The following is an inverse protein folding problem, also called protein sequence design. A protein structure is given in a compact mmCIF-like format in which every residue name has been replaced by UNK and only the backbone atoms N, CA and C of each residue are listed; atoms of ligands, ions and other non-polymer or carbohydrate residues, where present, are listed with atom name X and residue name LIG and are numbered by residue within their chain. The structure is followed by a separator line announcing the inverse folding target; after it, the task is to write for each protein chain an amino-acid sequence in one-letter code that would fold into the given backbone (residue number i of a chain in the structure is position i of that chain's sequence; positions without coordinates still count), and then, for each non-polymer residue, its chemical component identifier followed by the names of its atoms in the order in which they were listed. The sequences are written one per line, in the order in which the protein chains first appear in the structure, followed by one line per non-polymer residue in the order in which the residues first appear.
data_IF_195546886796
#
_entry.id   IF_195546886796
#
_cell.length_a   1.000
_cell.length_b   1.000
_cell.length_c   1.000
_cell.angle_alpha   90.00
_cell.angle_beta   90.00
_cell.angle_gamma   90.00
#
_symmetry.space_group_name_H-M   'P 1'
#
loop_
_entity.id
_entity.type
_entity.pdbx_description
1 polymer ?
#
# COMPACT_ATOMS: atom_id res chain seq x y z
N UNK A 1 2.00 -25.06 -28.49
CA UNK A 1 1.62 -23.67 -29.03
C UNK A 1 0.97 -22.50 -28.13
N UNK A 2 -0.41 -23.64 -27.48
CA UNK A 2 -1.44 -23.16 -26.73
C UNK A 2 -0.38 -22.18 -25.25
N UNK A 3 0.36 -23.29 -24.60
CA UNK A 3 1.08 -22.59 -23.73
C UNK A 3 2.38 -21.65 -23.72
N UNK A 4 2.43 -21.75 -25.15
CA UNK A 4 3.80 -20.86 -25.89
C UNK A 4 2.96 -19.26 -26.02
N UNK A 5 2.26 -19.31 -26.24
CA UNK A 5 0.69 -17.88 -26.65
C UNK A 5 1.01 -17.49 -25.00
N UNK A 6 0.42 -17.66 -24.39
CA UNK A 6 -0.26 -17.61 -22.86
C UNK A 6 0.91 -17.03 -22.20
N UNK A 7 2.51 -17.64 -22.29
CA UNK A 7 3.37 -17.38 -21.75
C UNK A 7 4.17 -15.76 -22.68
N UNK A 8 3.70 -15.83 -24.15
CA UNK A 8 3.92 -14.62 -24.66
C UNK A 8 2.94 -13.32 -24.06
N UNK A 9 1.72 -13.78 -24.04
CA UNK A 9 0.84 -13.11 -23.99
C UNK A 9 0.71 -12.53 -22.09
N UNK A 10 1.13 -13.62 -21.04
CA UNK A 10 1.84 -13.09 -19.99
C UNK A 10 2.85 -11.77 -19.46
N UNK A 11 4.30 -12.27 -21.05
CA UNK A 11 5.42 -11.50 -21.08
C UNK A 11 4.88 -10.13 -21.58
N UNK A 12 4.02 -10.16 -22.01
CA UNK A 12 3.53 -8.49 -22.65
C UNK A 12 2.99 -8.04 -21.96
N UNK A 13 1.51 -8.74 -21.28
CA UNK A 13 1.23 -7.99 -20.45
C UNK A 13 2.01 -7.14 -19.05
N UNK A 14 3.28 -7.96 -18.85
CA UNK A 14 4.31 -7.41 -17.90
C UNK A 14 5.07 -6.31 -18.28
N UNK A 15 5.45 -5.86 -19.80
CA UNK A 15 5.82 -4.85 -20.80
C UNK A 15 4.77 -3.93 -20.87
N UNK A 16 3.48 -4.29 -20.83
CA UNK A 16 2.74 -3.24 -20.85
C UNK A 16 1.91 -2.65 -19.52
N UNK A 17 2.29 -3.01 -18.84
CA UNK A 17 2.43 -2.98 -17.40
C UNK A 17 3.32 -1.67 -17.18
N UNK A 18 4.06 -1.44 -17.63
CA UNK A 18 5.23 -0.23 -17.91
C UNK A 18 4.93 0.72 -18.04
N UNK A 19 4.64 0.26 -19.52
CA UNK A 19 4.65 2.10 -20.88
C UNK A 19 3.33 2.64 -20.69
N UNK A 20 3.35 3.67 -20.21
CA UNK A 20 2.99 5.18 -20.30
C UNK A 20 2.30 6.03 -19.01
N UNK A 21 2.84 7.04 -18.46
CA UNK A 21 2.73 7.49 -17.12
C UNK A 21 3.79 7.26 -16.22
N UNK A 22 5.01 6.70 -16.10
CA UNK A 22 5.67 6.26 -15.55
C UNK A 22 6.54 6.38 -15.22
N UNK A 23 7.72 7.14 -15.06
CA UNK A 23 9.08 7.70 -15.21
C UNK A 23 9.47 7.55 -13.60
N UNK A 24 8.62 7.29 -12.54
CA UNK A 24 8.56 7.31 -10.92
C UNK A 24 8.17 6.11 -10.68
N UNK A 25 7.11 4.84 -11.25
CA UNK A 25 6.84 4.47 -10.54
C UNK A 25 7.37 2.48 -10.87
N UNK A 26 8.26 2.17 -10.52
CA UNK A 26 8.51 0.28 -10.40
C UNK A 26 9.13 -0.54 -9.28
N UNK A 27 8.21 -1.53 -9.57
CA UNK A 27 8.51 -2.54 -8.63
C UNK A 27 9.61 -3.33 -9.52
N UNK A 28 10.65 -3.61 -8.08
CA UNK A 28 11.53 -3.81 -9.06
C UNK A 28 11.99 -5.68 -8.12
N UNK A 29 11.87 -7.10 -8.72
CA UNK A 29 11.98 -8.06 -8.30
C UNK A 29 11.77 -9.11 -9.44
N UNK A 30 12.66 -10.40 -9.38
CA UNK A 30 12.70 -11.33 -10.26
C UNK A 30 12.83 -12.69 -9.15
N UNK A 31 12.91 -12.59 -7.86
CA UNK A 31 12.68 -13.75 -7.16
C UNK A 31 11.27 -14.63 -7.14
N UNK A 32 11.40 -15.59 -7.35
CA UNK A 32 9.80 -16.60 -7.01
C UNK A 32 8.53 -15.82 -6.40
N UNK A 33 9.18 -15.20 -5.11
CA UNK A 33 8.24 -14.71 -4.09
C UNK A 33 7.74 -13.66 -4.90
N UNK A 34 8.89 -12.34 -5.39
CA UNK A 34 8.17 -11.15 -6.58
C UNK A 34 7.43 -11.68 -7.59
N UNK A 35 7.61 -12.69 -8.20
CA UNK A 35 6.82 -12.85 -9.54
C UNK A 35 5.57 -13.59 -9.06
N UNK A 36 5.42 -14.12 -8.04
CA UNK A 36 3.91 -14.85 -7.37
C UNK A 36 3.10 -13.50 -6.56
N UNK A 37 3.72 -12.21 -6.12
CA UNK A 37 3.24 -11.33 -5.88
C UNK A 37 2.66 -10.48 -7.18
N UNK A 38 3.18 -10.41 -8.15
CA UNK A 38 3.02 -9.73 -9.34
C UNK A 38 1.91 -10.39 -10.11
N UNK A 39 1.58 -11.63 -10.06
CA UNK A 39 0.22 -12.43 -10.44
C UNK A 39 -0.45 -12.50 -9.51
N UNK A 40 -0.65 -12.20 -8.07
CA UNK A 40 -1.94 -11.79 -7.15
C UNK A 40 -2.33 -10.46 -7.57
N UNK A 41 -1.49 -9.87 -7.48
CA UNK A 41 -2.07 -8.04 -8.12
C UNK A 41 -2.49 -8.18 -9.39
N UNK A 42 -2.30 -8.89 -10.26
CA UNK A 42 -3.24 -8.62 -11.65
C UNK A 42 -4.29 -9.49 -11.11
N UNK A 43 -4.41 -11.08 -10.17
CA UNK A 43 -5.91 -11.52 -9.60
C UNK A 43 -6.64 -10.19 -9.10
N UNK A 44 -5.49 -9.79 -7.81
CA UNK A 44 -6.22 -8.82 -6.57
C UNK A 44 -6.86 -7.39 -8.03
N UNK A 45 -6.48 -7.13 -8.66
CA UNK A 45 -6.24 -5.93 -9.21
C UNK A 45 -8.14 -5.59 -10.09
N UNK A 46 -8.40 -7.61 -10.33
CA UNK A 46 -9.86 -7.68 -10.95
C UNK A 46 -11.24 -7.46 -10.63
N UNK A 47 -11.13 -6.89 -8.96
CA UNK A 47 -12.17 -7.03 -7.84
C UNK A 47 -11.54 -5.73 -6.96
N UNK A 48 -12.89 -5.28 -6.16
CA UNK A 48 -13.13 -4.13 -5.48
C UNK A 48 -13.24 -4.81 -4.10
N UNK A 49 -12.42 -5.96 -3.90
CA UNK A 49 -12.57 -6.30 -2.09
C UNK A 49 -11.13 -5.91 -1.48
N UNK A 50 -11.41 -5.42 -0.22
CA UNK A 50 -10.14 -4.62 0.81
C UNK A 50 -9.10 -6.09 0.55
N UNK A 51 -8.02 -5.38 0.34
CA UNK A 51 -6.37 -6.19 0.36
C UNK A 51 -5.94 -5.69 1.38
N UNK A 52 -5.22 -6.53 2.40
CA UNK A 52 -4.31 -6.27 3.34
C UNK A 52 -3.00 -6.52 2.91
N UNK A 53 -2.08 -5.32 2.91
CA UNK A 53 -0.26 -5.71 2.61
C UNK A 53 0.35 -5.43 3.77
N UNK A 54 1.16 -7.35 3.91
CA UNK A 54 1.51 -7.00 5.36
C UNK A 54 3.16 -7.05 4.72
N UNK A 55 3.90 -6.72 5.98
CA UNK A 55 5.58 -7.14 5.14
C UNK A 55 6.68 -5.96 6.44
N UNK A 56 7.55 -6.12 6.51
CA UNK A 56 8.81 -5.13 7.24
C UNK A 56 8.38 -3.97 6.83
N UNK A 57 9.12 -3.00 7.35
CA UNK A 57 9.35 -1.77 7.27
C UNK A 57 10.21 -1.71 5.99
N UNK A 58 10.22 -0.50 4.66
CA UNK A 58 10.70 -0.63 3.51
C UNK A 58 10.61 -1.64 2.72
N UNK A 59 9.83 -2.58 2.76
CA UNK A 59 9.47 -3.60 1.69
C UNK A 59 9.16 -3.08 0.24
N UNK A 60 8.05 -1.98 0.64
CA UNK A 60 7.69 -1.51 -0.83
C UNK A 60 6.49 -1.38 -0.69
N UNK A 61 5.81 -1.44 0.69
CA UNK A 61 4.18 -1.73 0.74
C UNK A 61 3.11 -0.98 -0.02
N UNK A 62 3.32 0.69 -0.07
CA UNK A 62 2.86 1.39 -0.67
C UNK A 62 2.87 1.53 -2.06
N UNK A 63 4.25 0.63 -2.38
CA UNK A 63 4.56 0.84 -4.39
C UNK A 63 3.37 -0.97 -4.86
N UNK A 64 2.85 -1.33 -4.06
CA UNK A 64 2.17 -2.51 -4.00
C UNK A 64 0.88 -2.16 -4.38
N UNK A 65 0.37 -1.42 -2.98
CA UNK A 65 -0.93 -0.67 -3.09
C UNK A 65 -1.34 -0.21 -4.25
N UNK A 66 0.10 0.94 -4.79
CA UNK A 66 -0.34 2.23 -5.76
C UNK A 66 -0.79 1.38 -7.18
N UNK A 67 0.52 0.05 -7.61
CA UNK A 67 0.07 -0.70 -8.31
C UNK A 67 -1.29 -1.92 -8.57
N UNK A 68 -1.60 -1.83 -7.36
CA UNK A 68 -3.23 -2.42 -7.17
C UNK A 68 -3.98 -1.48 -7.77
N UNK A 69 -4.10 -0.41 -6.87
CA UNK A 69 -4.98 1.13 -7.93
C UNK A 69 -4.81 0.84 -9.25
N UNK A 70 -3.27 1.21 -9.61
CA UNK A 70 -3.65 1.58 -11.65
C UNK A 70 -4.07 0.27 -12.28
N UNK A 71 -4.35 -0.67 -11.48
CA UNK A 71 -4.81 -1.81 -12.95
C UNK A 71 -5.47 -2.36 -11.93
N UNK A 72 -6.90 -1.70 -11.37
CA UNK A 72 -8.33 -1.95 -11.07
C UNK A 72 -9.16 -0.87 -11.91
N UNK A 73 -9.85 -1.66 -11.86
CA UNK A 73 -11.47 -0.63 -12.15
C UNK A 73 -11.52 0.26 -11.86
N UNK A 74 -10.68 1.03 -10.43
CA UNK A 74 -10.53 2.47 -9.82
C UNK A 74 -9.53 3.06 -10.15
N UNK A 75 -9.10 2.84 -10.88
CA UNK A 75 -7.91 3.79 -11.35
C UNK A 75 -7.63 5.15 -12.46
N UNK A 76 -8.93 5.45 -12.43
CA UNK A 76 -9.25 7.02 -13.29
C UNK A 76 -9.42 7.77 -11.67
N UNK A 77 -9.93 7.09 -10.87
CA UNK A 77 -10.30 7.82 -9.38
C UNK A 77 -9.06 8.28 -8.48
N UNK A 78 -9.42 9.18 -7.49
CA UNK A 78 -8.34 9.49 -6.96
C UNK A 78 -7.43 8.02 -6.12
N UNK A 79 -6.17 8.44 -5.99
CA UNK A 79 -5.34 7.58 -5.35
C UNK A 79 -5.07 8.64 -4.05
N UNK A 80 -5.40 8.09 -2.63
CA UNK A 80 -5.71 8.77 -1.39
C UNK A 80 -4.46 7.92 -0.25
N UNK A 81 -3.71 8.32 0.02
CA UNK A 81 -2.63 7.76 1.12
C UNK A 81 -2.98 8.04 2.06
N UNK A 82 -3.21 7.75 3.36
CA UNK A 82 -3.06 7.99 4.48
C UNK A 82 -2.02 7.07 5.47
N UNK A 83 -1.21 8.06 6.18
CA UNK A 83 -0.09 7.11 7.25
C UNK A 83 -0.59 7.68 8.24
N UNK A 84 -0.98 6.75 9.02
CA UNK A 84 -2.03 6.91 10.42
C UNK A 84 -0.48 7.14 11.66
N UNK A 85 0.36 6.51 11.17
CA UNK A 85 1.52 6.99 12.43
C UNK A 85 2.52 8.17 12.14
N UNK A 86 1.98 8.83 11.18
CA UNK A 86 2.58 10.28 10.91
C UNK A 86 1.45 11.32 10.96
N UNK A 87 0.41 10.97 11.46
CA UNK A 87 -0.60 12.30 11.75
C UNK A 87 -0.42 12.33 13.31
N UNK A 88 -1.19 13.40 13.78
CA UNK A 88 -1.40 12.72 15.76
C UNK A 88 -2.39 12.05 15.62
N UNK A 89 -2.58 11.33 16.99
CA UNK A 89 -3.53 10.78 17.42
C UNK A 89 -5.13 11.06 17.48
N UNK A 90 -4.73 13.07 17.95
CA UNK A 90 -5.94 13.55 18.38
C UNK A 90 -6.82 14.19 16.63
N UNK A 91 -5.61 14.43 15.79
CA UNK A 91 -6.05 14.58 14.45
C UNK A 91 -6.29 14.03 13.70
N UNK A 92 -5.97 13.15 13.76
CA UNK A 92 -6.25 11.27 12.79
C UNK A 92 -8.21 11.35 12.18
N UNK A 93 -8.97 11.22 13.31
CA UNK A 93 -10.52 11.53 13.31
C UNK A 93 -10.91 12.10 12.13
N UNK A 94 -10.69 13.88 12.48
CA UNK A 94 -10.79 14.85 11.57
C UNK A 94 -10.31 14.55 10.53
N UNK A 95 -9.26 13.98 10.26
CA UNK A 95 -8.28 14.05 8.73
C UNK A 95 -9.06 13.09 8.05
N UNK A 96 -9.23 11.84 8.55
CA UNK A 96 -9.57 10.90 7.92
C UNK A 96 -11.35 11.15 7.56
N UNK A 97 -12.10 11.33 8.67
CA UNK A 97 -13.77 11.57 8.21
C UNK A 97 -13.89 12.87 7.79
N UNK A 98 -12.81 13.85 8.20
CA UNK A 98 -13.56 15.52 8.07
C UNK A 98 -14.73 16.23 8.92
N UNK A 99 -14.72 17.25 8.99
CA UNK A 99 -15.43 18.20 10.54
C UNK A 99 -16.87 18.57 9.71
N UNK A 100 -17.74 19.15 9.79
CA UNK A 100 -18.43 20.25 9.82
C UNK A 100 -18.10 21.55 10.23
N UNK A 101 -18.33 22.82 10.17
CA UNK A 101 -18.19 23.98 10.50
C UNK A 101 -19.07 23.88 12.45
N UNK A 102 -18.02 24.33 13.60
CA UNK A 102 -18.79 23.99 14.80
C UNK A 102 -18.19 23.11 15.41
N UNK A 103 -17.98 22.12 14.44
CA UNK A 103 -17.63 20.69 15.03
C UNK A 103 -16.88 20.11 16.58
N UNK A 104 -16.03 21.54 16.40
CA UNK A 104 -15.01 21.45 17.71
C UNK A 104 -14.55 23.12 17.93
N UNK A 105 -14.33 23.68 18.95
CA UNK A 105 -13.58 24.79 19.13
C UNK A 105 -12.19 25.24 17.90
N UNK A 106 -12.36 26.10 17.02
CA UNK A 106 -11.36 26.13 15.75
C UNK A 106 -12.25 25.35 14.70
N UNK A 107 -12.80 25.00 14.68
CA UNK A 107 -13.64 24.38 12.96
C UNK A 107 -14.89 25.54 12.55
N UNK A 108 -14.18 26.08 12.07
CA UNK A 108 -14.92 27.41 11.10
C UNK A 108 -15.14 27.77 10.43
N UNK A 109 -14.77 26.66 9.43
CA UNK A 109 -14.61 25.89 7.56
C UNK A 109 -15.48 24.50 8.12
N UNK A 110 -16.40 23.93 6.68
CA UNK A 110 -16.00 22.71 6.60
C UNK A 110 -14.57 21.85 6.00
N UNK A 111 -14.26 20.70 6.88
CA UNK A 111 -13.05 20.07 6.10
C UNK A 111 -14.16 18.82 5.09
N UNK A 112 -13.35 18.77 4.21
CA UNK A 112 -13.05 17.33 3.38
C UNK A 112 -12.25 16.78 3.96
N UNK A 113 -12.39 15.28 4.64
CA UNK A 113 -11.85 14.13 5.09
C UNK A 113 -11.50 13.25 3.87
N UNK A 114 -10.30 12.46 3.90
CA UNK A 114 -9.73 11.48 3.33
C UNK A 114 -10.45 10.62 2.71
N UNK A 115 -11.55 9.81 3.48
CA UNK A 115 -12.84 9.19 2.48
C UNK A 115 -13.12 9.56 1.76
N UNK A 116 -13.67 11.14 2.00
CA UNK A 116 -14.33 11.66 1.06
C UNK A 116 -13.70 12.22 -0.39
N UNK A 117 -12.43 12.67 -0.30
CA UNK A 117 -11.55 12.60 -0.85
C UNK A 117 -11.37 11.42 -2.01
N UNK A 118 -11.21 10.36 -1.66
CA UNK A 118 -10.53 9.03 -1.67
C UNK A 118 -12.26 8.86 -3.04
N UNK A 119 -13.25 9.07 -2.86
CA UNK A 119 -14.64 8.51 -3.69
C UNK A 119 -14.25 8.53 -4.97
N UNK A 120 -14.67 7.36 -5.28
CA UNK A 120 -14.35 6.09 -6.39
C UNK A 120 -13.47 6.30 -7.22
N UNK A 121 -12.38 6.42 -5.97
CA UNK A 121 -11.20 6.00 -6.43
C UNK A 121 -10.54 4.61 -5.31
N UNK A 122 -9.76 4.59 -5.03
CA UNK A 122 -8.54 4.22 -3.74
C UNK A 122 -8.44 4.76 -2.51
N UNK A 123 -8.26 4.17 -1.55
CA UNK A 123 -7.61 4.90 -0.25
C UNK A 123 -6.87 4.05 0.31
N UNK A 124 -5.63 3.99 0.60
CA UNK A 124 -4.32 3.17 1.43
C UNK A 124 -4.36 3.88 2.58
N UNK A 125 -4.65 2.84 3.56
CA UNK A 125 -4.08 3.05 5.04
C UNK A 125 -2.98 2.44 5.39
N UNK A 126 -2.09 2.96 5.24
CA UNK A 126 -0.69 2.58 5.95
C UNK A 126 -0.18 2.88 7.39
N UNK A 127 0.13 1.47 7.87
CA UNK A 127 0.47 1.10 9.30
C UNK A 127 -1.06 1.08 9.93
N UNK A 128 -2.04 0.16 9.35
CA UNK A 128 -3.18 0.05 10.30
C UNK A 128 -2.98 -0.75 11.53
N UNK A 129 -2.37 -1.19 12.04
CA UNK A 129 -2.05 -1.84 13.17
C UNK A 129 -1.77 -0.31 14.45
N UNK A 130 -1.45 0.91 14.17
CA UNK A 130 -1.14 1.35 15.07
C UNK A 130 -2.85 2.58 15.16
N UNK A 131 -3.77 1.94 14.91
CA UNK A 131 -5.00 2.56 14.63
C UNK A 131 -5.93 2.38 16.26
N UNK A 132 -6.00 3.46 16.65
CA UNK A 132 -6.71 3.63 18.26
C UNK A 132 -8.26 2.57 17.65
N UNK A 133 -8.51 1.78 18.75
CA UNK A 133 -9.79 0.73 19.06
C UNK A 133 -10.82 1.80 18.61
N UNK A 134 -10.98 3.02 19.05
CA UNK A 134 -12.27 4.07 18.81
C UNK A 134 -12.47 4.04 17.33
N UNK A 135 -11.04 4.26 16.65
CA UNK A 135 -11.25 4.77 15.15
C UNK A 135 -11.28 3.57 14.31
N UNK A 136 -10.71 2.46 14.71
CA UNK A 136 -11.06 0.93 13.98
C UNK A 136 -12.52 0.21 13.98
N UNK A 137 -13.07 1.02 15.34
CA UNK A 137 -15.00 0.52 15.03
C UNK A 137 -15.84 1.41 14.28
N UNK A 138 -15.05 2.69 13.90
CA UNK A 138 -15.67 3.71 13.05
C UNK A 138 -15.11 3.24 11.47
N UNK A 139 -13.76 3.03 10.91
CA UNK A 139 -13.84 2.07 9.81
C UNK A 139 -14.43 0.68 9.68
N UNK A 140 -14.49 -0.02 10.71
CA UNK A 140 -15.33 -1.08 10.69
C UNK A 140 -17.13 -0.88 10.20
N UNK A 141 -17.48 0.32 10.48
CA UNK A 141 -18.78 0.56 10.21
C UNK A 141 -18.74 1.24 8.57
N UNK A 142 -17.31 1.70 7.85
CA UNK A 142 -17.45 2.13 6.60
C UNK A 142 -17.04 0.80 5.89
N UNK A 143 -16.66 0.00 6.66
CA UNK A 143 -16.59 -1.56 5.45
C UNK A 143 -17.60 -1.85 5.05
N UNK A 144 -18.46 -1.54 6.20
CA UNK A 144 -19.83 -2.77 6.37
C UNK A 144 -21.16 -2.08 5.53
N UNK A 145 -21.42 -0.53 6.28
CA UNK A 145 -22.49 -0.10 5.64
C UNK A 145 -21.94 0.72 4.60
N UNK A 146 -20.87 1.02 4.11
CA UNK A 146 -20.46 1.87 2.79
C UNK A 146 -21.20 3.36 2.99
N UNK A 147 -20.89 3.78 4.37
CA UNK A 147 -21.01 5.29 4.67
C UNK A 147 -19.87 5.70 6.21
N UNK A 148 -20.05 6.62 6.10
CA UNK A 148 -19.05 7.46 7.50
C UNK A 148 -19.71 8.51 8.00
N UNK A 149 -19.97 9.23 9.10
CA UNK A 149 -20.05 10.76 9.51
C UNK A 149 -19.13 11.83 9.51
N UNK A 150 -19.65 12.78 9.13
CA UNK A 150 -18.09 13.93 9.58
C UNK A 150 -18.53 14.51 10.78
N UNK A 151 -17.54 14.77 11.73
CA UNK A 151 -17.52 15.56 13.07
C UNK A 151 -18.71 16.42 13.14
N UNK A 152 -19.55 16.40 13.91
CA UNK A 152 -20.69 17.35 14.35
C UNK A 152 -21.25 16.84 13.26
N UNK A 153 -21.41 15.96 12.22
CA UNK A 153 -22.85 15.90 11.49
C UNK A 153 -23.69 14.60 11.63
N UNK A 154 -25.01 14.73 11.84
CA UNK A 154 -25.71 13.71 11.44
C UNK A 154 -26.19 13.19 10.63
N UNK A 155 -25.49 13.63 9.26
CA UNK A 155 -25.94 13.30 8.00
C UNK A 155 -24.74 12.28 7.68
N UNK A 156 -25.09 11.05 6.95
CA UNK A 156 -24.34 10.28 6.54
C UNK A 156 -23.79 10.29 4.45
N UNK A 157 -22.28 10.10 4.93
CA UNK A 157 -22.12 10.34 3.57
C UNK A 157 -21.44 8.99 2.86
N UNK A 158 -22.15 9.04 1.75
CA UNK A 158 -21.91 7.43 0.75
C UNK A 158 -20.22 7.43 0.87
N UNK A 159 -19.60 6.48 0.75
CA UNK A 159 -18.07 5.65 0.34
C UNK A 159 -17.97 5.29 -0.27
N UNK A 160 -17.70 4.78 -2.17
CA UNK A 160 -17.68 4.28 -2.84
C UNK A 160 -16.48 3.63 -3.46
N UNK A 161 -15.28 3.78 -2.59
CA UNK A 161 -13.71 3.18 -3.02
C UNK A 161 -13.41 2.37 -1.77
N UNK A 162 -12.56 1.46 -3.35
CA UNK A 162 -11.61 0.64 -2.33
C UNK A 162 -11.14 1.15 -1.71
N UNK A 163 -10.62 -0.27 -0.33
CA UNK A 163 -9.93 0.02 0.72
C UNK A 163 -8.38 -0.86 0.44
N UNK A 164 -7.76 -0.33 0.70
CA UNK A 164 -6.62 -0.82 0.91
C UNK A 164 -5.81 -0.70 2.19
N UNK A 165 -5.26 -1.81 2.87
CA UNK A 165 -5.00 -1.67 4.12
C UNK A 165 -3.43 -1.96 4.27
N UNK A 166 -2.47 -1.48 5.16
CA UNK A 166 -0.92 -2.02 4.85
C UNK A 166 -0.48 -2.08 6.48
N UNK A 167 0.66 -2.75 7.04
CA UNK A 167 1.02 -3.20 8.26
C UNK A 167 2.40 -3.81 8.15
N UNK A 168 3.41 -3.29 9.14
CA UNK A 168 4.26 -4.42 9.03
C UNK A 168 4.11 -4.64 10.77
N UNK A 169 3.43 -4.56 11.42
CA UNK A 169 2.47 -5.71 12.68
C UNK A 169 1.95 -6.41 12.44
N UNK A 170 1.90 -7.97 13.01
CA UNK A 170 1.15 -8.88 13.02
C UNK A 170 -0.14 -8.54 13.60
N UNK A 171 -1.69 -8.32 12.72
CA UNK A 171 -2.51 -7.95 13.67
C UNK A 171 -2.75 -8.98 14.23
N UNK A 172 -2.85 -10.50 14.24
CA UNK A 172 -3.14 -11.54 15.35
C UNK A 172 -2.81 -11.41 16.54
N UNK A 173 -1.59 -10.90 16.62
CA UNK A 173 -0.79 -10.68 17.99
C UNK A 173 -2.08 -9.64 18.84
N UNK A 174 -1.76 -8.47 17.23
CA UNK A 174 -2.31 -7.28 18.67
C UNK A 174 -4.04 -7.88 18.71
N UNK A 175 -4.83 -8.72 18.07
CA UNK A 175 -5.98 -9.09 18.28
C UNK A 175 -6.08 -9.79 19.81
N UNK A 176 -4.87 -10.83 20.01
CA UNK A 176 -4.47 -11.04 21.17
C UNK A 176 -4.51 -10.21 22.15
N UNK A 177 -4.15 -9.44 22.55
CA UNK A 177 -3.54 -8.18 23.68
C UNK A 177 -5.00 -7.28 23.65
N UNK A 178 -5.49 -7.38 22.65
CA UNK A 178 -7.19 -6.24 23.14
C UNK A 178 -6.38 -5.15 22.31
N UNK A 179 -5.42 -4.85 21.17
CA UNK A 179 -4.97 -3.31 20.54
C UNK A 179 -5.71 -3.30 19.21
N UNK A 180 -6.23 -4.66 19.05
CA UNK A 180 -6.60 -4.68 17.42
C UNK A 180 -8.14 -4.94 17.48
N UNK A 181 -9.05 -5.26 17.20
CA UNK A 181 -10.68 -5.35 17.17
C UNK A 181 -10.52 -6.97 15.88
N UNK A 182 -11.10 -8.06 16.83
CA UNK A 182 -11.00 -9.23 15.66
C UNK A 182 -12.25 -8.92 14.62
N UNK A 183 -12.74 -8.32 14.58
CA UNK A 183 -14.14 -8.25 13.83
C UNK A 183 -13.63 -7.11 12.40
N UNK A 184 -12.85 -6.03 12.74
CA UNK A 184 -12.29 -5.52 12.02
C UNK A 184 -11.27 -6.47 10.90
N UNK A 185 -10.49 -6.75 11.89
CA UNK A 185 -9.10 -8.21 11.38
C UNK A 185 -9.66 -8.51 10.68
N UNK A 186 -11.03 -9.65 10.53
CA UNK A 186 -11.78 -10.19 9.30
C UNK A 186 -11.87 -9.47 8.26
N UNK A 187 -12.33 -8.63 8.43
CA UNK A 187 -13.02 -7.27 7.08
C UNK A 187 -11.90 -7.06 6.55
N UNK A 188 -10.54 -6.67 7.05
CA UNK A 188 -9.56 -6.16 6.71
C UNK A 188 -8.61 -7.35 5.92
N UNK A 189 -8.84 -8.45 6.08
CA UNK A 189 -7.98 -10.00 5.98
C UNK A 189 -8.93 -10.70 4.73
N UNK A 190 -9.50 -9.76 3.57
CA UNK A 190 -10.12 -10.59 2.52
C UNK A 190 -9.40 -11.19 1.89
N UNK A 191 -8.76 -10.15 1.29
CA UNK A 191 -7.42 -10.54 0.43
C UNK A 191 -5.80 -10.33 1.17
N UNK A 192 -4.95 -11.03 1.08
CA UNK A 192 -3.87 -10.57 1.85
C UNK A 192 -2.98 -10.61 0.53
N UNK A 193 -1.74 -9.47 0.94
CA UNK A 193 -0.20 -10.02 -0.14
C UNK A 193 0.87 -9.75 0.96
N UNK A 194 1.53 -10.57 1.08
CA UNK A 194 2.77 -10.89 1.76
C UNK A 194 3.25 -10.32 1.57
N UNK A 195 4.48 -9.29 1.70
CA UNK A 195 5.97 -8.94 1.03
C UNK A 195 6.78 -9.76 1.97
N UNK A 196 8.24 -10.39 1.25
CA UNK A 196 8.84 -11.00 1.44
C UNK A 196 10.47 -9.74 1.91
N UNK A 197 10.90 -9.90 3.59
CA UNK A 197 12.05 -8.92 3.24
C UNK A 197 13.16 -9.18 2.26
N UNK A 198 14.24 -8.07 2.37
CA UNK A 198 15.09 -8.56 1.09
C UNK A 198 16.03 -9.37 1.59
N UNK A 199 16.13 -9.50 2.53
CA UNK A 199 17.08 -10.77 3.04
C UNK A 199 16.30 -12.25 2.47
N UNK A 200 15.63 -12.62 2.65
CA UNK A 200 14.36 -13.29 2.04
C UNK A 200 14.22 -13.46 0.26
N UNK A 201 14.84 -12.18 -0.19
CA UNK A 201 15.18 -12.27 -1.64
C UNK A 201 15.96 -11.66 -2.00
N UNK A 202 17.20 -12.18 -1.92
CA UNK A 202 18.81 -11.57 -2.11
C UNK A 202 19.20 -11.70 -3.85
N UNK A 203 18.54 -12.74 -3.70
CA UNK A 203 18.44 -12.70 -5.70
C UNK A 203 18.12 -11.50 -5.74
N UNK A 204 17.33 -10.53 -5.63
CA UNK A 204 17.16 -9.52 -6.46
C UNK A 204 17.61 -7.87 -6.12
N UNK A 205 18.57 -8.42 -5.13
CA UNK A 205 19.50 -7.20 -5.05
C UNK A 205 20.60 -6.83 -6.28
N UNK A 206 20.62 -7.32 -6.77
CA UNK A 206 21.62 -6.64 -8.56
C UNK A 206 20.77 -6.31 -8.90
N UNK A 207 19.53 -6.49 -9.27
CA UNK A 207 18.61 -5.88 -9.87
C UNK A 207 18.49 -4.57 -9.40
N UNK A 208 17.88 -4.54 -7.69
CA UNK A 208 17.50 -2.96 -7.39
C UNK A 208 18.97 -2.42 -7.20
N UNK A 209 20.12 -2.76 -7.34
CA UNK A 209 21.22 -2.14 -7.13
C UNK A 209 21.73 -1.34 -8.31
N UNK A 210 21.46 -2.23 -9.44
CA UNK A 210 21.12 -1.57 -10.92
C UNK A 210 20.39 -0.36 -11.31
N UNK A 211 19.10 -0.58 -10.88
CA UNK A 211 17.92 0.13 -11.15
C UNK A 211 18.22 1.76 -10.28
N UNK A 212 18.61 1.15 -9.01
CA UNK A 212 18.78 2.26 -8.38
C UNK A 212 20.79 3.87 -8.37
N UNK A 213 21.18 2.54 -9.15
CA UNK A 213 22.62 3.10 -9.68
C UNK A 213 21.84 4.10 -11.10
N UNK A 214 21.02 3.65 -11.84
CA UNK A 214 20.66 4.42 -12.69
C UNK A 214 20.06 5.19 -12.60
N UNK A 215 18.93 5.40 -11.58
CA UNK A 215 18.33 6.30 -10.77
C UNK A 215 18.83 7.52 -10.67
N UNK A 216 19.83 6.69 -9.79
CA UNK A 216 20.92 8.28 -9.13
C UNK A 216 21.97 8.74 -9.77
N UNK A 217 22.71 8.11 -11.10
CA UNK A 217 23.41 8.83 -12.00
C UNK A 217 23.37 10.06 -12.62
N UNK A 218 22.11 10.65 -12.39
CA UNK A 218 21.76 12.15 -13.11
C UNK A 218 22.31 12.75 -12.35
N UNK A 219 22.60 12.58 -11.21
CA UNK A 219 23.25 13.80 -10.23
C UNK A 219 24.57 14.06 -10.25
N UNK A 220 25.67 12.98 -10.89
CA UNK A 220 27.07 12.96 -10.84
C UNK A 220 27.74 12.04 -12.14
N UNK A 221 26.89 11.54 -12.81
CA UNK A 221 27.18 11.75 -14.81
C UNK A 221 28.08 10.01 -14.41
N UNK A 222 28.11 9.67 -13.59
CA UNK A 222 28.79 7.88 -13.88
C UNK A 222 28.07 6.95 -13.09
N UNK A 223 27.86 5.83 -13.97
CA UNK A 223 27.33 4.25 -13.59
C UNK A 223 28.55 4.07 -12.94
N UNK A 224 28.19 3.56 -11.73
CA UNK A 224 29.37 2.88 -11.11
C UNK A 224 28.69 1.33 -11.22
N UNK A 225 30.19 0.61 -11.24
CA UNK A 225 30.20 -0.81 -11.38
C UNK A 225 30.18 -1.75 -10.24
N UNK A 226 29.18 -2.55 -9.81
CA UNK A 226 29.73 -2.71 -8.37
C UNK A 226 30.29 -4.11 -9.03
N UNK A 227 31.77 -4.37 -8.04
CA UNK A 227 32.85 -5.91 -8.12
C UNK A 227 31.77 -7.08 -7.39
N UNK A 228 32.19 -8.13 -7.63
CA UNK A 228 31.96 -9.21 -7.13
C UNK A 228 32.46 -8.74 -5.58
N UNK A 229 33.12 -8.67 -5.31
CA UNK A 229 33.46 -8.43 -3.95
C UNK A 229 32.31 -7.67 -3.00
N UNK A 230 32.00 -6.53 -3.53
CA UNK A 230 30.80 -5.49 -2.70
C UNK A 230 29.69 -6.09 -2.76
N UNK A 231 29.27 -6.83 -4.16
CA UNK A 231 28.27 -7.93 -4.05
C UNK A 231 28.22 -9.13 -3.19
N UNK A 232 28.95 -9.48 -2.81
CA UNK A 232 29.43 -10.26 -1.64
C UNK A 232 28.97 -10.21 -0.35
N UNK A 233 29.86 -9.02 -0.33
CA UNK A 233 29.68 -8.44 1.31
C UNK A 233 27.64 -7.78 1.36
N UNK A 234 27.09 -7.17 0.38
CA UNK A 234 25.72 -6.86 -0.04
C UNK A 234 24.82 -8.35 0.50
N UNK A 235 25.32 -9.46 -0.53
CA UNK A 235 24.24 -10.63 -0.14
C UNK A 235 24.59 -10.89 1.17
N UNK A 236 25.71 -10.85 2.39
CA UNK A 236 25.87 -11.23 3.37
C UNK A 236 25.11 -10.46 4.21
N UNK A 237 24.36 -9.18 4.17
CA UNK A 237 23.97 -8.24 4.95
C UNK A 237 22.68 -8.69 5.32
N UNK A 238 21.81 -8.17 6.41
CA UNK A 238 20.64 -8.85 6.50
C UNK A 238 19.62 -7.55 6.42
N UNK A 239 20.01 -6.34 5.87
CA UNK A 239 19.17 -5.37 5.07
C UNK A 239 18.19 -5.05 6.24
N UNK A 240 18.39 -4.25 7.42
CA UNK A 240 16.80 -4.59 8.00
C UNK A 240 16.30 -3.33 7.78
N UNK A 241 16.41 -1.98 7.04
CA UNK A 241 15.39 -1.55 6.19
C UNK A 241 15.13 -1.56 5.40
N UNK A 242 15.40 -2.68 4.72
CA UNK A 242 14.78 -3.49 3.45
C UNK A 242 15.17 -2.73 2.08
N UNK A 243 14.52 -2.64 1.27
CA UNK A 243 14.63 -1.33 -0.05
C UNK A 243 15.09 0.17 -0.03
N UNK A 244 13.93 0.36 1.47
CA UNK A 244 14.46 2.30 1.67
C UNK A 244 16.21 2.32 2.71
N UNK A 245 16.89 1.70 3.09
CA UNK A 245 17.93 1.47 3.34
C UNK A 245 18.94 1.57 1.97
#
# INVERSE_FOLDING_TARGET
IKNTLKNIEISQLKTDLIDSKKEDFQIIGKSSQMQKIFKDIGKISTNDHTVLIRGESGTGKELIAKAIHLNSSNSNGNYVQVNITAIPSELLESELFGYEKGAFTGAEKRKIGRFEEANNGTILLDEIGDMSLDLQSKLLRVLEEKKFYRLGSQKPTSFNSRIIASTNKSLELLVKKNEFRDDLFFRLNTLTVDLPALKDRKSDLPLLLNFFNEKYVGLNGQIKSFDEDVLNIFAKYDWPGNVRE
#
